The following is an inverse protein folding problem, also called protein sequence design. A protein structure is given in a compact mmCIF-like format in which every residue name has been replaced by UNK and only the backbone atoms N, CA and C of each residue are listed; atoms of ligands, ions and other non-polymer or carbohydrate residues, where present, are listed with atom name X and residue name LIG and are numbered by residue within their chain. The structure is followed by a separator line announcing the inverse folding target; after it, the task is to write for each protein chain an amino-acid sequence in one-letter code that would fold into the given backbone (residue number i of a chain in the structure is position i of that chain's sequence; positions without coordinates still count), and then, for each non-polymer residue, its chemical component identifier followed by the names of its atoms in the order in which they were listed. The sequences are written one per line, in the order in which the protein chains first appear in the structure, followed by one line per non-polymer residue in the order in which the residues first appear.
data_IF_188788050644
#
_entry.id   IF_188788050644
#
_cell.length_a   1.000
_cell.length_b   1.000
_cell.length_c   1.000
_cell.angle_alpha   90.00
_cell.angle_beta   90.00
_cell.angle_gamma   90.00
#
_symmetry.space_group_name_H-M   'P 1'
#
loop_
_entity.id
_entity.type
_entity.pdbx_description
1 polymer ?
#
# COMPACT_ATOMS: atom_id res chain seq x y z
N UNK A 1 -13.41 19.42 4.31
CA UNK A 1 -14.78 18.07 3.55
C UNK A 1 -16.18 18.67 4.48
N UNK A 2 -15.45 18.07 6.09
CA UNK A 2 -16.12 17.93 7.11
C UNK A 2 -17.11 19.20 7.41
N UNK A 3 -16.54 20.22 7.56
CA UNK A 3 -16.79 21.82 7.94
C UNK A 3 -17.78 22.47 7.23
N UNK A 4 -17.83 21.68 6.06
CA UNK A 4 -18.91 22.26 4.70
C UNK A 4 -20.23 21.24 4.61
N UNK A 5 -20.21 20.11 5.67
CA UNK A 5 -20.84 19.29 5.29
C UNK A 5 -21.39 18.62 6.72
N UNK A 6 -22.43 19.24 7.68
CA UNK A 6 -22.19 18.95 8.52
C UNK A 6 -23.58 17.81 8.54
N UNK A 7 -24.36 17.36 7.87
CA UNK A 7 -25.04 16.18 7.67
C UNK A 7 -23.84 15.06 7.86
N UNK A 8 -22.68 14.87 7.13
CA UNK A 8 -21.52 14.12 7.01
C UNK A 8 -21.25 14.15 8.86
N UNK A 9 -20.81 14.92 9.76
CA UNK A 9 -20.54 15.40 10.97
C UNK A 9 -21.75 14.85 12.38
N UNK A 10 -22.40 15.12 11.93
CA UNK A 10 -23.93 15.13 12.92
C UNK A 10 -24.04 13.70 12.78
N UNK A 11 -24.47 13.09 11.51
CA UNK A 11 -25.28 12.18 10.91
C UNK A 11 -24.23 10.85 10.67
N UNK A 12 -23.19 11.39 10.06
CA UNK A 12 -22.43 9.70 9.81
C UNK A 12 -22.58 9.29 8.28
N UNK A 13 -23.80 10.08 7.59
CA UNK A 13 -24.10 10.07 6.32
C UNK A 13 -24.77 11.21 5.88
N UNK A 14 -24.71 11.52 4.30
CA UNK A 14 -25.78 12.19 4.01
C UNK A 14 -26.91 12.23 4.19
N UNK A 15 -28.06 13.28 4.22
CA UNK A 15 -29.05 13.03 4.46
C UNK A 15 -29.85 13.30 2.72
N UNK A 16 -29.58 14.40 1.93
CA UNK A 16 -29.93 14.39 0.51
C UNK A 16 -28.87 13.99 -0.47
N UNK A 17 -28.80 13.92 -1.24
CA UNK A 17 -28.00 13.61 -2.74
C UNK A 17 -27.10 12.90 -2.93
N UNK A 18 -25.59 13.23 -2.91
CA UNK A 18 -24.60 12.11 -3.11
C UNK A 18 -24.34 11.44 -1.94
N UNK A 19 -23.92 9.65 -2.02
CA UNK A 19 -23.34 8.88 -1.15
C UNK A 19 -21.99 9.37 -0.57
N UNK A 20 -21.75 9.23 0.37
CA UNK A 20 -20.80 10.01 1.02
C UNK A 20 -19.71 9.28 0.73
N UNK A 21 -18.26 9.28 0.95
CA UNK A 21 -16.88 9.07 0.08
C UNK A 21 -16.46 7.74 0.54
N UNK A 22 -16.69 7.57 1.69
CA UNK A 22 -16.89 6.32 2.56
C UNK A 22 -18.66 4.90 1.96
N UNK A 23 -18.77 5.65 1.75
CA UNK A 23 -20.04 4.38 0.85
C UNK A 23 -19.80 3.96 -0.95
N UNK A 24 -18.88 4.67 -1.27
CA UNK A 24 -18.01 4.18 -2.58
C UNK A 24 -17.82 2.90 -2.32
N UNK A 25 -18.00 1.66 -2.08
CA UNK A 25 -17.00 0.68 -1.77
C UNK A 25 -16.46 -0.51 -2.88
N UNK A 26 -17.76 -0.45 -4.46
CA UNK A 26 -17.36 -0.66 -5.24
C UNK A 26 -17.03 -0.32 -6.31
N UNK A 27 -16.29 1.60 -6.43
CA UNK A 27 -15.97 2.64 -6.96
C UNK A 27 -13.97 1.98 -7.08
N UNK A 28 -13.87 2.12 -8.08
CA UNK A 28 -12.31 1.92 -8.59
C UNK A 28 -11.62 3.39 -8.07
N UNK A 29 -10.85 3.27 -7.30
CA UNK A 29 -10.70 4.66 -7.29
C UNK A 29 -8.90 4.71 -7.20
N UNK A 30 -8.59 3.73 -7.52
CA UNK A 30 -7.01 3.09 -8.16
C UNK A 30 -6.09 4.35 -8.78
N UNK A 31 -7.29 4.84 -10.25
CA UNK A 31 -7.06 5.57 -11.19
C UNK A 31 -7.29 7.09 -10.84
N UNK A 32 -7.57 6.93 -9.42
CA UNK A 32 -8.07 8.49 -9.00
C UNK A 32 -6.74 9.26 -9.13
N UNK A 33 -6.77 11.04 -8.54
CA UNK A 33 -6.14 11.57 -8.42
C UNK A 33 -5.63 11.72 -6.98
N UNK A 34 -3.84 11.43 -6.12
CA UNK A 34 -3.81 11.65 -5.20
C UNK A 34 -4.29 12.89 -4.66
N UNK A 35 -5.19 13.26 -3.75
CA UNK A 35 -5.01 14.26 -3.27
C UNK A 35 -3.91 15.11 -2.87
N UNK A 36 -3.90 16.54 -2.90
CA UNK A 36 -2.63 17.47 -2.50
C UNK A 36 -1.89 17.29 -1.22
N UNK A 37 -3.24 17.20 0.30
CA UNK A 37 -2.65 16.65 1.11
C UNK A 37 -2.33 15.59 1.77
N UNK A 38 -2.57 14.29 0.67
CA UNK A 38 -1.77 12.85 0.71
C UNK A 38 -0.94 13.09 -0.04
N UNK A 39 -0.72 13.94 -0.99
CA UNK A 39 0.36 13.50 -1.96
C UNK A 39 1.87 14.40 -0.73
N UNK A 40 1.40 15.42 -0.15
CA UNK A 40 2.39 16.69 0.87
C UNK A 40 2.81 15.35 1.98
N UNK A 41 1.79 14.52 2.42
CA UNK A 41 2.33 13.69 3.69
C UNK A 41 3.12 12.13 2.56
N UNK A 42 2.82 11.91 1.41
CA UNK A 42 3.94 10.87 1.13
C UNK A 42 5.15 11.51 0.72
N UNK A 43 5.42 12.90 0.22
CA UNK A 43 6.50 13.69 -0.39
C UNK A 43 7.46 13.81 1.24
N UNK A 44 6.83 13.92 2.07
CA UNK A 44 7.37 13.96 3.75
C UNK A 44 7.96 12.58 4.27
N UNK A 45 6.97 11.69 4.16
CA UNK A 45 7.33 10.31 4.37
C UNK A 45 8.64 9.68 3.34
N UNK A 46 8.19 10.18 2.27
CA UNK A 46 9.35 9.90 1.18
C UNK A 46 11.31 9.96 1.36
N UNK A 47 10.78 11.65 2.40
CA UNK A 47 12.49 12.03 2.48
C UNK A 47 12.82 11.16 3.59
N UNK A 48 12.03 11.04 4.63
CA UNK A 48 12.41 10.78 6.25
C UNK A 48 13.19 9.14 6.11
N UNK A 49 11.94 8.40 5.02
CA UNK A 49 12.59 7.14 4.49
C UNK A 49 13.74 7.12 3.95
N UNK A 50 14.25 7.94 3.27
CA UNK A 50 15.22 7.73 2.58
C UNK A 50 16.40 8.41 3.22
N UNK A 51 16.20 9.06 4.48
CA UNK A 51 17.52 9.23 5.71
C UNK A 51 17.59 8.11 6.36
N UNK A 52 16.96 6.88 6.25
CA UNK A 52 16.91 5.66 7.32
C UNK A 52 17.25 4.65 6.19
N UNK A 53 17.57 4.83 4.82
CA UNK A 53 17.91 3.91 3.76
C UNK A 53 17.11 3.23 3.36
N UNK A 54 15.50 3.41 3.55
CA UNK A 54 14.55 2.84 3.07
C UNK A 54 14.14 3.86 1.76
N UNK A 55 14.30 2.50 0.69
CA UNK A 55 14.35 3.07 -0.71
C UNK A 55 12.70 2.83 -1.11
N UNK A 56 12.13 3.87 -0.87
CA UNK A 56 10.63 3.97 -1.31
C UNK A 56 10.40 4.68 -2.80
N UNK A 57 9.70 4.20 -3.66
CA UNK A 57 9.75 4.68 -5.12
C UNK A 57 8.01 4.47 -5.25
N UNK A 58 7.29 3.91 -5.28
CA UNK A 58 6.06 4.04 -6.07
C UNK A 58 4.96 4.27 -4.82
N UNK A 59 4.34 4.71 -5.58
CA UNK A 59 2.80 5.53 -4.49
C UNK A 59 1.73 5.37 -5.25
N UNK A 60 0.66 4.97 -4.97
CA UNK A 60 -0.47 5.43 -5.76
C UNK A 60 -2.20 5.10 -4.80
N UNK A 61 -2.77 5.24 -5.19
CA UNK A 61 -4.43 4.75 -4.68
C UNK A 61 -4.30 3.36 -4.97
N UNK A 62 -5.42 2.81 -3.93
CA UNK A 62 -5.86 1.53 -3.82
C UNK A 62 -7.12 1.75 -4.29
N UNK A 63 -7.81 0.71 -4.69
CA UNK A 63 -9.38 0.54 -4.67
C UNK A 63 -9.97 1.05 -4.06
N UNK A 64 -9.72 0.69 -2.54
CA UNK A 64 -10.64 1.18 -1.61
C UNK A 64 -10.76 2.85 -1.94
N UNK A 65 -11.48 3.70 -1.28
CA UNK A 65 -11.70 4.85 -0.15
C UNK A 65 -10.75 5.62 0.10
N UNK A 66 -9.80 6.12 0.08
CA UNK A 66 -8.84 6.82 1.22
C UNK A 66 -7.41 5.73 1.31
N UNK A 67 -7.26 4.98 0.99
CA UNK A 67 -6.34 4.11 1.26
C UNK A 67 -5.25 4.16 -0.16
N UNK A 68 -4.25 3.89 0.14
CA UNK A 68 -2.91 3.96 -0.45
C UNK A 68 -1.77 3.28 -0.18
N UNK A 69 -1.28 3.08 -1.61
CA UNK A 69 0.06 1.78 -1.05
C UNK A 69 1.58 2.85 -1.19
N UNK A 70 2.51 2.26 -0.45
CA UNK A 70 3.75 2.99 -0.88
C UNK A 70 4.87 0.99 -1.13
N UNK A 71 5.25 1.46 -2.09
CA UNK A 71 6.36 0.24 -2.08
C UNK A 71 7.59 0.66 -2.19
N UNK A 72 8.62 -0.19 -1.46
CA UNK A 72 9.77 -0.05 -1.34
C UNK A 72 10.15 -0.59 -2.64
N UNK A 73 11.85 -0.92 -2.73
CA UNK A 73 12.64 -1.28 -3.85
C UNK A 73 12.87 -2.68 -3.09
N UNK A 74 12.86 -3.80 -3.06
CA UNK A 74 13.01 -4.99 -2.62
C UNK A 74 14.42 -5.38 -2.75
N UNK A 75 14.52 -5.83 -1.08
CA UNK A 75 15.56 -6.17 -0.35
C UNK A 75 15.69 -7.67 0.50
N UNK A 76 16.66 -8.09 0.96
CA UNK A 76 16.53 -9.32 1.54
C UNK A 76 15.39 -9.50 2.63
N UNK A 77 15.23 -10.63 2.85
CA UNK A 77 13.48 -10.74 3.47
C UNK A 77 13.76 -10.03 5.40
N UNK A 78 15.18 -10.32 5.46
CA UNK A 78 15.38 -9.94 6.95
C UNK A 78 15.35 -8.16 6.97
N UNK A 79 15.94 -7.50 5.94
CA UNK A 79 15.87 -6.15 5.79
C UNK A 79 14.89 -5.52 5.34
N UNK A 80 13.76 -6.13 4.63
CA UNK A 80 12.62 -5.59 4.13
C UNK A 80 11.51 -5.65 5.34
N UNK A 81 11.93 -6.79 6.08
CA UNK A 81 11.01 -7.03 7.57
C UNK A 81 11.44 -5.63 8.60
N UNK A 82 12.48 -5.23 8.40
CA UNK A 82 12.99 -4.10 9.27
C UNK A 82 12.98 -3.05 8.68
N UNK A 83 12.45 -2.81 7.60
CA UNK A 83 12.48 -1.51 6.84
C UNK A 83 10.97 -1.34 7.15
N UNK A 84 10.04 -2.58 6.83
CA UNK A 84 8.43 -2.43 7.11
C UNK A 84 8.34 -2.11 8.40
N UNK A 85 8.60 -2.57 9.46
CA UNK A 85 9.12 -1.78 10.88
C UNK A 85 8.74 -0.13 10.91
N UNK A 86 10.16 0.21 10.39
CA UNK A 86 10.86 1.59 10.18
C UNK A 86 9.14 2.22 9.69
N UNK A 87 9.14 1.85 8.40
CA UNK A 87 7.86 2.31 7.81
C UNK A 87 6.45 2.92 8.15
N UNK A 88 6.21 1.81 9.28
CA UNK A 88 4.49 1.55 9.57
C UNK A 88 5.04 2.84 10.51
N UNK A 89 6.12 2.66 11.56
CA UNK A 89 6.37 3.59 12.60
C UNK A 89 6.19 5.12 11.72
N UNK A 90 6.96 5.20 10.65
CA UNK A 90 7.09 7.14 10.79
C UNK A 90 5.99 7.22 9.58
N UNK A 91 5.00 6.53 9.28
CA UNK A 91 3.47 6.74 8.32
C UNK A 91 2.81 6.78 9.65
N UNK A 92 2.49 6.32 10.98
CA UNK A 92 1.78 6.98 12.09
C UNK A 92 2.30 8.63 12.48
N UNK A 93 3.60 8.48 12.56
CA UNK A 93 3.91 9.74 13.04
C UNK A 93 3.86 10.83 11.86
N UNK A 94 4.30 10.59 11.16
CA UNK A 94 4.03 12.54 9.99
C UNK A 94 3.06 12.06 9.69
N UNK A 95 2.06 11.09 9.46
CA UNK A 95 0.79 11.41 9.09
C UNK A 95 0.22 12.46 10.01
N UNK A 96 0.40 12.11 11.16
CA UNK A 96 -0.22 13.15 12.38
C UNK A 96 0.19 14.59 12.12
N UNK A 97 1.47 14.66 11.19
CA UNK A 97 1.82 16.57 11.21
C UNK A 97 0.82 16.90 9.98
N UNK A 98 0.35 16.05 9.10
CA UNK A 98 -0.48 16.35 8.21
C UNK A 98 -1.72 15.99 8.20
N UNK A 99 -2.46 15.74 9.91
CA UNK A 99 -3.54 15.82 10.30
C UNK A 99 -4.13 15.19 9.91
N UNK A 100 -3.69 13.96 9.64
CA UNK A 100 -3.81 12.62 8.83
C UNK A 100 -3.99 11.62 10.24
N UNK A 101 -4.87 10.28 10.16
CA UNK A 101 -5.26 9.31 10.82
C UNK A 101 -4.51 8.06 9.95
N UNK A 102 -3.34 7.60 10.06
CA UNK A 102 -2.82 6.02 9.37
C UNK A 102 -3.46 5.11 10.59
N UNK A 103 -4.15 4.04 9.32
CA UNK A 103 -5.20 3.47 9.87
C UNK A 103 -4.21 2.14 9.09
N UNK A 104 -3.03 1.18 9.36
CA UNK A 104 -2.58 -0.12 9.35
C UNK A 104 -3.11 -1.05 9.37
N UNK A 105 -4.43 -1.06 8.49
CA UNK A 105 -5.48 -2.38 8.48
C UNK A 105 -6.14 -2.60 7.61
N UNK A 106 -6.49 -3.99 6.78
CA UNK A 106 -6.80 -4.00 5.79
C UNK A 106 -8.37 -3.85 5.44
N UNK A 107 -8.67 -3.84 6.47
CA UNK A 107 -10.27 -3.30 6.08
C UNK A 107 -10.65 -2.20 7.25
N UNK A 108 -10.39 -1.09 7.62
CA UNK A 108 -10.08 0.01 8.57
C UNK A 108 -11.87 0.21 8.43
N UNK A 109 -13.37 0.48 7.18
CA UNK A 109 -14.29 0.77 7.70
C UNK A 109 -15.08 -0.74 7.11
N UNK A 110 -16.33 -0.77 7.86
CA UNK A 110 -17.35 -1.99 7.65
C UNK A 110 -17.69 -1.24 6.44
N UNK A 111 -18.18 -2.08 5.62
CA UNK A 111 -19.27 -1.82 4.41
C UNK A 111 -18.30 -1.54 3.09
N UNK A 112 -17.07 -1.13 3.20
CA UNK A 112 -16.58 -0.42 2.47
C UNK A 112 -15.33 -1.53 1.92
N UNK A 113 -14.57 -1.69 0.78
CA UNK A 113 -13.63 -2.28 0.22
C UNK A 113 -12.40 -2.09 1.23
N UNK A 114 -11.64 -2.94 1.19
CA UNK A 114 -10.36 -2.98 1.56
C UNK A 114 -9.07 -3.28 0.89
N UNK A 115 -8.17 -3.01 1.29
CA UNK A 115 -7.08 -3.55 0.61
C UNK A 115 -5.62 -4.20 1.42
N UNK A 116 -5.15 -5.39 1.17
CA UNK A 116 -4.12 -5.67 2.48
C UNK A 116 -2.73 -5.33 1.69
N UNK A 117 -1.67 -5.41 2.39
CA UNK A 117 -0.32 -5.32 2.39
C UNK A 117 -0.45 -6.89 1.20
N UNK A 118 0.18 -6.50 -0.33
CA UNK A 118 0.63 -7.66 -0.58
C UNK A 118 2.17 -8.07 -0.30
N UNK A 119 2.91 -9.02 -0.71
CA UNK A 119 4.50 -9.16 -0.93
C UNK A 119 5.10 -10.05 -2.35
N UNK A 120 5.57 -9.40 -2.64
CA UNK A 120 6.31 -9.91 -3.84
C UNK A 120 7.67 -10.77 -3.45
N UNK A 121 7.92 -12.33 -3.64
CA UNK A 121 9.07 -12.54 -2.93
C UNK A 121 9.65 -13.54 -3.85
N UNK A 122 10.77 -13.92 -3.55
CA UNK A 122 11.51 -14.69 -4.77
C UNK A 122 12.50 -15.53 -3.95
N UNK A 123 12.92 -16.71 -4.53
CA UNK A 123 14.58 -17.37 -4.10
C UNK A 123 15.65 -17.49 -4.91
N UNK A 124 16.27 -16.41 -3.94
CA UNK A 124 17.89 -16.80 -5.08
C UNK A 124 18.96 -17.69 -4.61
N UNK A 125 19.78 -17.80 -5.72
CA UNK A 125 21.04 -18.64 -5.38
C UNK A 125 21.64 -17.68 -4.78
N UNK A 126 22.88 -17.71 -4.03
CA UNK A 126 24.25 -17.39 -3.33
C UNK A 126 24.48 -16.41 -4.56
N UNK A 127 24.66 -16.54 -5.92
CA UNK A 127 25.38 -16.35 -7.12
C UNK A 127 24.23 -15.27 -7.79
N UNK A 128 23.07 -15.40 -6.95
CA UNK A 128 21.75 -14.14 -7.47
C UNK A 128 21.00 -14.88 -9.10
N UNK A 129 21.24 -15.84 -9.08
CA UNK A 129 20.19 -16.56 -9.93
C UNK A 129 19.13 -17.01 -9.14
N UNK A 130 17.80 -16.41 -9.96
CA UNK A 130 16.45 -16.06 -9.47
C UNK A 130 16.05 -17.53 -9.48
N UNK A 131 15.53 -18.46 -8.66
CA UNK A 131 14.62 -19.93 -8.76
C UNK A 131 12.98 -19.96 -9.29
N UNK A 132 12.35 -18.80 -9.41
CA UNK A 132 11.54 -18.48 -9.69
C UNK A 132 11.49 -17.63 -10.91
N UNK A 133 12.13 -17.06 -11.28
CA UNK A 133 12.37 -16.88 -12.81
C UNK A 133 11.72 -17.89 -14.03
N UNK A 134 10.77 -17.74 -14.73
CA UNK A 134 10.31 -18.72 -15.65
C UNK A 134 11.47 -18.14 -17.10
N UNK A 135 11.43 -19.74 -17.70
CA UNK A 135 12.45 -19.51 -18.66
C UNK A 135 11.18 -19.24 -19.65
N UNK A 136 11.87 -18.83 -21.40
CA UNK A 136 11.04 -18.46 -22.39
C UNK A 136 10.32 -19.47 -23.05
N UNK A 137 10.94 -21.00 -22.61
CA UNK A 137 10.81 -22.15 -23.32
C UNK A 137 10.48 -22.89 -22.29
N UNK A 138 8.99 -23.64 -22.76
CA UNK A 138 8.77 -25.10 -21.83
C UNK A 138 9.93 -25.77 -20.74
N UNK A 139 10.84 -26.47 -21.64
CA UNK A 139 12.00 -27.17 -21.31
C UNK A 139 13.04 -26.48 -20.71
N UNK A 140 13.09 -24.80 -20.49
CA UNK A 140 13.63 -24.41 -19.60
C UNK A 140 13.34 -23.39 -18.34
N UNK A 141 11.69 -24.14 -17.88
CA UNK A 141 10.73 -23.88 -16.98
C UNK A 141 11.00 -25.07 -16.09
N UNK A 142 11.28 -26.00 -16.28
CA UNK A 142 11.82 -27.44 -15.24
C UNK A 142 12.22 -27.00 -14.11
N UNK A 143 13.01 -26.43 -13.71
CA UNK A 143 13.42 -25.51 -12.57
C UNK A 143 12.36 -24.69 -11.65
N UNK A 144 11.80 -23.75 -12.51
CA UNK A 144 10.69 -22.79 -12.03
C UNK A 144 9.84 -23.58 -11.70
N UNK A 145 9.12 -24.79 -12.42
CA UNK A 145 8.04 -26.20 -11.81
C UNK A 145 8.72 -26.66 -10.78
N UNK A 146 9.87 -27.40 -10.81
CA UNK A 146 10.36 -27.78 -9.40
C UNK A 146 10.07 -27.30 -8.26
N UNK A 147 10.73 -25.65 -8.23
CA UNK A 147 10.94 -24.55 -7.19
C UNK A 147 9.57 -24.48 -6.81
N UNK A 148 8.33 -24.14 -7.60
CA UNK A 148 7.10 -23.90 -7.32
C UNK A 148 6.07 -24.75 -6.56
N UNK A 149 7.19 -26.15 -6.95
CA UNK A 149 5.70 -27.02 -6.14
C UNK A 149 5.98 -27.38 -4.91
N UNK A 150 7.68 -27.42 -4.71
CA UNK A 150 8.41 -27.72 -3.28
C UNK A 150 7.51 -26.25 -2.44
N UNK A 151 7.17 -24.92 -2.43
CA UNK A 151 7.49 -24.23 -1.72
C UNK A 151 5.84 -23.52 -1.86
N UNK A 152 4.98 -24.39 -2.59
CA UNK A 152 3.61 -24.30 -2.32
C UNK A 152 2.61 -25.43 -1.64
#
# INVERSE_FOLDING_TARGET
MYEKRPDLVFCGRTLFGARPPKGQELEDHYFGTITPRVSAYMKELDEELWKLGVLAKTKHNEVAPAQHELAPIFATTNIATDHNQLTMELMKSIANKHGLACLLHEKPFAGVNGSGKHNNWSISTDTGVNLLEPGDTPSENAQFFIISYIYN
#
